data_IF_653260966502
#
_entry.id   IF_653260966502
#
_cell.length_a   1.000
_cell.length_b   1.000
_cell.length_c   1.000
_cell.angle_alpha   90.00
_cell.angle_beta   90.00
_cell.angle_gamma   90.00
#
_symmetry.space_group_name_H-M   'P 1'
#
loop_
_entity.id
_entity.type
_entity.pdbx_description
1 polymer ?
#
# COMPACT_ATOMS: atom_id res chain seq x y z
N UNK A 1 9.45 -9.98 12.91
CA UNK A 1 8.80 -8.41 12.49
C UNK A 1 7.58 -9.16 11.99
N UNK A 2 6.32 -8.49 12.26
CA UNK A 2 5.13 -8.73 11.52
C UNK A 2 4.84 -7.65 10.67
N UNK A 3 4.52 -7.64 9.19
CA UNK A 3 4.02 -6.60 8.52
C UNK A 3 2.71 -6.65 8.96
N UNK A 4 2.42 -5.04 8.90
CA UNK A 4 0.67 -4.95 9.62
C UNK A 4 0.95 -3.45 8.79
N UNK A 5 -0.60 -3.55 7.67
CA UNK A 5 -0.94 -2.20 7.54
C UNK A 5 -2.07 -1.56 8.15
N UNK A 6 -1.79 -0.23 8.68
CA UNK A 6 -2.65 0.20 9.69
C UNK A 6 -3.06 1.35 9.20
N UNK A 7 -4.69 1.96 9.17
CA UNK A 7 -5.63 2.45 8.78
C UNK A 7 -5.32 3.92 9.57
N UNK A 8 -4.98 5.03 9.78
CA UNK A 8 -5.01 6.03 10.72
C UNK A 8 -5.97 7.25 10.38
N UNK A 9 -6.83 6.98 9.70
CA UNK A 9 -7.79 8.05 9.36
C UNK A 9 -8.26 8.98 10.37
N UNK A 10 -8.62 8.56 11.36
CA UNK A 10 -9.04 9.08 12.72
C UNK A 10 -8.36 9.02 13.73
N UNK A 11 -6.81 8.64 13.71
CA UNK A 11 -6.06 8.47 14.61
C UNK A 11 -4.66 10.01 14.50
N UNK A 12 -4.31 10.13 15.96
CA UNK A 12 -3.74 11.37 15.83
C UNK A 12 -1.68 11.07 15.70
N UNK A 13 -1.27 11.24 15.39
CA UNK A 13 -0.07 10.79 15.15
C UNK A 13 0.83 12.09 15.77
N UNK A 14 1.65 11.59 17.00
CA UNK A 14 2.79 12.71 17.52
C UNK A 14 4.29 12.44 17.21
N UNK A 15 4.75 13.58 16.38
CA UNK A 15 6.24 13.63 15.61
C UNK A 15 6.61 14.36 16.84
N UNK A 16 7.51 14.21 17.19
CA UNK A 16 8.72 14.79 17.98
C UNK A 16 10.07 15.13 17.49
N UNK A 17 10.22 16.31 17.40
CA UNK A 17 11.47 17.07 16.90
C UNK A 17 10.96 17.83 15.61
N UNK A 18 10.98 19.00 15.75
CA UNK A 18 10.63 20.03 14.49
C UNK A 18 11.72 20.18 13.47
N UNK A 19 13.23 19.18 13.50
CA UNK A 19 14.14 19.22 12.13
C UNK A 19 13.46 18.43 11.15
N UNK A 20 14.32 18.64 10.22
CA UNK A 20 14.03 18.01 9.22
C UNK A 20 13.78 16.74 8.81
N UNK A 21 13.93 15.64 9.68
CA UNK A 21 13.54 14.65 10.00
C UNK A 21 12.04 14.16 10.04
N UNK A 22 12.00 15.47 11.49
CA UNK A 22 10.53 15.10 11.55
C UNK A 22 9.25 15.39 10.64
N UNK A 23 9.61 16.90 10.36
CA UNK A 23 8.91 17.08 9.31
C UNK A 23 8.98 16.42 7.60
N UNK A 24 9.84 15.79 7.60
CA UNK A 24 9.64 15.02 6.58
C UNK A 24 8.57 13.46 7.03
N UNK A 25 8.86 13.25 8.25
CA UNK A 25 7.58 12.63 8.84
C UNK A 25 6.63 13.21 8.93
N UNK A 26 6.34 13.91 9.91
CA UNK A 26 4.71 15.16 9.38
C UNK A 26 4.19 14.87 8.22
N UNK A 27 5.01 15.37 6.90
CA UNK A 27 4.24 15.50 6.01
C UNK A 27 3.69 13.89 5.27
N UNK A 28 4.44 13.28 5.94
CA UNK A 28 4.51 11.65 5.48
C UNK A 28 2.95 11.30 5.98
N UNK A 29 2.41 11.37 7.22
CA UNK A 29 1.61 11.28 8.33
C UNK A 29 0.25 11.89 7.85
N UNK A 30 0.53 13.04 7.45
CA UNK A 30 -0.50 14.05 7.50
C UNK A 30 -1.75 14.23 6.01
N UNK A 31 -1.03 12.97 5.52
CA UNK A 31 -2.08 12.81 4.18
C UNK A 31 -2.93 11.29 4.83
N UNK A 32 -2.76 10.84 6.14
CA UNK A 32 -3.72 9.95 6.74
C UNK A 32 -4.48 10.21 7.72
N UNK A 33 -3.86 11.16 8.98
CA UNK A 33 -3.55 11.42 10.22
C UNK A 33 -3.83 13.03 10.39
N UNK A 34 -4.11 13.25 11.62
CA UNK A 34 -3.90 14.15 11.99
C UNK A 34 -2.51 14.16 12.57
N UNK A 35 -2.22 15.38 12.27
CA UNK A 35 0.00 15.55 13.11
C UNK A 35 -0.23 16.71 14.15
N UNK A 36 0.47 15.82 15.05
CA UNK A 36 0.79 16.86 15.87
C UNK A 36 2.26 16.68 16.03
N UNK A 37 3.11 17.90 16.21
CA UNK A 37 4.44 18.43 16.02
C UNK A 37 5.31 18.74 17.40
N UNK A 38 5.92 18.45 18.03
CA UNK A 38 6.75 18.79 19.10
C UNK A 38 8.16 19.06 19.25
N UNK A 39 8.55 19.53 20.58
CA UNK A 39 9.42 20.11 20.51
C UNK A 39 10.69 18.38 21.38
N UNK A 40 11.91 18.87 20.77
CA UNK A 40 12.50 17.21 20.80
C UNK A 40 13.23 17.48 22.74
N UNK A 41 12.77 18.13 23.01
CA UNK A 41 13.20 18.15 24.86
C UNK A 41 13.11 17.07 25.67
N UNK A 42 11.99 15.94 25.15
CA UNK A 42 11.31 15.62 26.38
C UNK A 42 11.32 13.85 25.63
N UNK A 43 12.07 13.60 24.52
CA UNK A 43 11.58 12.41 24.00
C UNK A 43 12.04 11.37 24.88
N UNK A 44 12.46 11.02 26.36
CA UNK A 44 12.48 9.51 26.89
C UNK A 44 11.32 9.66 27.77
N UNK A 45 10.78 10.32 28.46
CA UNK A 45 9.70 10.76 28.97
C UNK A 45 8.51 10.32 28.80
N UNK A 46 8.13 11.32 26.94
CA UNK A 46 7.12 11.02 26.45
C UNK A 46 6.53 9.68 25.83
N UNK A 47 8.15 9.09 25.75
CA UNK A 47 8.20 7.63 25.24
C UNK A 47 7.29 6.61 25.70
N UNK A 48 8.19 6.97 27.33
CA UNK A 48 7.64 5.93 28.06
C UNK A 48 5.44 6.36 28.54
N UNK A 49 5.82 7.52 28.70
CA UNK A 49 4.58 7.34 28.98
C UNK A 49 3.10 7.27 27.80
N UNK A 50 3.75 7.18 26.99
CA UNK A 50 3.37 6.79 25.46
C UNK A 50 3.15 5.28 25.55
N UNK A 51 4.83 4.23 25.96
CA UNK A 51 4.48 2.95 26.02
C UNK A 51 3.77 2.43 26.96
N UNK A 52 3.05 3.29 27.78
CA UNK A 52 2.20 3.05 29.50
C UNK A 52 1.15 3.00 28.89
N UNK A 53 0.77 3.90 27.77
CA UNK A 53 -1.11 3.74 27.39
C UNK A 53 -1.09 3.27 26.40
N UNK A 54 0.30 2.08 25.88
CA UNK A 54 0.11 1.16 24.97
C UNK A 54 0.07 1.90 23.45
N UNK A 55 0.52 2.92 23.29
CA UNK A 55 0.48 3.72 22.09
C UNK A 55 2.45 3.04 21.32
N UNK A 56 1.40 2.76 19.83
CA UNK A 56 2.62 2.10 18.88
C UNK A 56 3.96 3.47 18.73
N UNK A 57 4.96 3.12 19.05
CA UNK A 57 6.22 4.26 18.93
C UNK A 57 7.30 3.67 17.74
N UNK A 58 7.84 4.28 16.76
CA UNK A 58 8.81 5.10 16.07
C UNK A 58 10.00 5.58 16.16
N UNK A 59 11.01 5.01 16.95
CA UNK A 59 12.49 5.47 17.07
C UNK A 59 12.84 5.40 16.20
N UNK A 60 13.44 6.78 15.33
CA UNK A 60 14.14 7.08 13.93
C UNK A 60 15.46 7.31 13.89
N UNK A 61 16.04 7.28 14.95
CA UNK A 61 17.92 7.47 15.43
C UNK A 61 18.13 6.02 15.64
N UNK A 62 17.25 5.37 15.76
CA UNK A 62 17.63 3.89 16.87
C UNK A 62 17.58 2.71 15.72
N UNK A 63 18.72 2.22 15.10
CA UNK A 63 18.37 0.86 14.82
C UNK A 63 19.14 -0.73 15.58
N UNK A 64 18.25 -1.14 16.21
CA UNK A 64 18.38 -2.59 16.80
C UNK A 64 17.29 -3.26 17.37
N UNK A 65 17.99 -3.64 18.69
CA UNK A 65 16.50 -4.06 19.32
C UNK A 65 15.13 -3.31 19.64
N UNK A 66 14.25 -4.17 19.59
CA UNK A 66 13.04 -3.28 19.67
C UNK A 66 11.80 -4.25 20.18
N UNK A 67 11.47 -3.60 21.32
CA UNK A 67 10.40 -4.02 22.50
C UNK A 67 9.06 -4.06 21.76
N UNK A 68 8.02 -4.83 22.26
CA UNK A 68 6.86 -4.70 22.01
C UNK A 68 6.51 -3.57 22.09
N UNK A 69 5.37 -3.24 21.19
CA UNK A 69 5.07 -1.77 20.80
C UNK A 69 5.75 -0.60 20.05
N UNK A 70 6.85 -1.58 19.26
CA UNK A 70 7.65 -0.39 18.08
C UNK A 70 7.59 -1.03 17.18
N UNK A 71 7.20 0.12 16.23
CA UNK A 71 7.20 0.39 14.84
C UNK A 71 7.98 0.66 14.04
N UNK A 72 8.14 0.24 12.94
CA UNK A 72 8.56 1.21 11.85
C UNK A 72 7.93 1.37 10.67
N UNK A 73 8.18 2.59 9.92
CA UNK A 73 7.42 2.91 8.65
C UNK A 73 8.64 2.42 7.49
N UNK A 74 8.23 1.17 7.05
CA UNK A 74 9.02 0.93 5.28
C UNK A 74 9.09 1.85 4.61
N UNK A 75 9.92 1.60 3.77
CA UNK A 75 10.08 1.52 2.04
C UNK A 75 8.31 1.38 1.67
N UNK A 76 8.04 2.30 0.81
CA UNK A 76 6.48 1.62 0.44
C UNK A 76 6.45 2.54 -1.29
N UNK A 77 5.54 1.17 -2.13
CA UNK A 77 5.46 2.30 -3.10
C UNK A 77 4.15 2.10 -3.14
N UNK A 78 3.06 3.26 -3.25
CA UNK A 78 1.51 3.05 -4.41
C UNK A 78 1.48 3.04 -5.33
N UNK A 79 0.51 2.63 -6.05
CA UNK A 79 -0.01 2.71 -6.92
C UNK A 79 -1.26 2.47 -7.16
N UNK A 80 -2.51 3.68 -7.26
CA UNK A 80 -4.07 4.07 -6.71
C UNK A 80 -4.10 2.71 -5.40
N UNK A 81 -5.09 2.18 -5.18
CA UNK A 81 -5.60 1.22 -4.78
C UNK A 81 -4.61 0.07 -3.73
N UNK A 82 -3.54 0.26 -4.64
CA UNK A 82 -2.40 -0.53 -4.58
C UNK A 82 -1.05 -0.22 -3.72
N UNK A 83 -0.99 -1.43 -2.68
CA UNK A 83 0.51 -0.64 -2.15
C UNK A 83 1.13 -2.03 -1.50
N UNK A 84 2.79 -2.09 -1.94
CA UNK A 84 3.54 -2.29 -1.33
C UNK A 84 4.68 -1.96 -0.09
N UNK A 85 4.44 -2.56 0.82
CA UNK A 85 5.83 -2.55 1.76
C UNK A 85 6.84 -3.35 1.80
N UNK A 86 8.09 -2.60 1.61
CA UNK A 86 9.55 -3.29 2.01
C UNK A 86 10.40 -2.82 3.02
N UNK A 87 10.59 -3.77 3.50
CA UNK A 87 11.73 -4.00 4.80
C UNK A 87 12.59 -4.88 5.23
N UNK A 88 13.98 -4.62 5.40
CA UNK A 88 14.91 -5.36 5.39
C UNK A 88 15.07 -5.49 7.44
N UNK A 89 14.21 -5.38 7.73
CA UNK A 89 14.42 -5.55 9.29
C UNK A 89 15.23 -4.26 9.75
N UNK A 90 15.89 -3.43 9.13
CA UNK A 90 17.01 -2.48 9.63
C UNK A 90 18.17 -3.29 8.57
N UNK A 91 18.23 -4.24 8.24
CA UNK A 91 19.83 -4.93 7.76
C UNK A 91 20.29 -4.18 6.67
N UNK A 92 19.40 -3.58 5.70
CA UNK A 92 19.96 -2.88 4.82
C UNK A 92 18.62 -2.08 4.17
N UNK A 93 18.86 -0.53 4.93
CA UNK A 93 18.13 0.79 4.23
C UNK A 93 18.56 0.33 2.57
N UNK A 94 20.02 0.36 1.78
CA UNK A 94 19.87 0.47 0.38
C UNK A 94 19.28 -0.70 -0.41
N UNK A 95 19.14 -2.13 0.09
CA UNK A 95 18.91 -2.86 -0.47
C UNK A 95 17.28 -2.62 -0.53
N UNK A 96 16.37 -1.97 0.64
CA UNK A 96 14.90 -1.60 0.79
C UNK A 96 14.34 -0.17 -0.60
N UNK A 97 15.46 0.76 -0.71
CA UNK A 97 15.38 1.52 -1.61
C UNK A 97 15.24 1.06 -2.71
N UNK A 98 16.55 0.29 -3.21
CA UNK A 98 16.43 -0.54 -4.88
C UNK A 98 15.37 -1.49 -5.23
N UNK A 99 14.75 -2.38 -3.80
CA UNK A 99 13.85 -2.74 -3.98
C UNK A 99 12.38 -2.09 -4.59
N UNK A 100 12.52 -1.06 -3.43
CA UNK A 100 11.08 -0.12 -3.74
C UNK A 100 11.46 0.30 -5.62
N UNK A 101 12.39 0.87 -5.91
CA UNK A 101 12.52 1.89 -7.59
C UNK A 101 12.26 0.41 -8.22
N UNK A 102 12.36 -1.39 -7.77
CA UNK A 102 11.86 -1.93 -9.11
C UNK A 102 10.14 -2.53 -8.94
N UNK A 103 10.31 -2.40 -7.68
CA UNK A 103 8.55 -2.76 -7.51
C UNK A 103 8.22 -1.47 -8.22
N UNK A 104 8.03 -0.76 -8.20
CA UNK A 104 7.51 1.01 -8.56
C UNK A 104 7.22 0.66 -10.23
N UNK A 105 7.65 0.35 -10.31
CA UNK A 105 8.01 -0.12 -12.23
C UNK A 105 7.19 -1.43 -12.26
N UNK A 106 7.10 -2.10 -11.63
CA UNK A 106 6.67 -3.47 -12.16
C UNK A 106 5.02 -3.47 -11.76
N UNK A 107 4.97 -2.46 -10.48
CA UNK A 107 2.98 -2.38 -10.42
C UNK A 107 2.61 -1.27 -11.26
N UNK A 108 3.32 -0.41 -12.34
CA UNK A 108 2.96 0.71 -13.08
C UNK A 108 1.22 0.04 -13.20
N UNK A 109 0.31 1.05 -13.02
CA UNK A 109 -1.12 0.16 -13.61
C UNK A 109 -1.55 -0.42 -12.72
N UNK A 110 -1.12 -0.94 -11.73
CA UNK A 110 -1.76 -2.10 -10.93
C UNK A 110 -3.07 -1.34 -10.05
N UNK A 111 -2.80 0.00 -9.93
CA UNK A 111 -4.42 0.51 -8.98
C UNK A 111 -5.99 0.74 -10.02
N UNK A 112 -5.37 0.71 -11.63
CA UNK A 112 -6.17 1.07 -12.45
C UNK A 112 -6.97 -0.60 -12.59
N UNK A 113 -6.14 -1.43 -12.67
CA UNK A 113 -6.21 -2.67 -12.83
C UNK A 113 -7.12 -3.26 -12.14
N UNK A 114 -6.89 -2.77 -10.43
CA UNK A 114 -7.39 -3.29 -9.12
C UNK A 114 -8.54 -2.54 -8.88
N UNK A 115 -8.93 -1.42 -9.25
CA UNK A 115 -10.63 -0.54 -9.74
C UNK A 115 -11.15 -1.21 -10.91
N UNK A 116 -10.77 -1.55 -12.16
CA UNK A 116 -11.38 -2.38 -13.54
C UNK A 116 -11.60 -3.59 -12.68
N UNK A 117 -11.14 -4.71 -12.21
CA UNK A 117 -11.35 -5.94 -11.87
C UNK A 117 -12.49 -5.33 -10.17
N UNK A 118 -12.13 -5.06 -9.49
CA UNK A 118 -13.95 -4.39 -8.22
C UNK A 118 -14.37 -4.23 -9.29
N UNK A 119 -15.04 -3.42 -10.34
CA UNK A 119 -15.96 -3.14 -10.75
C UNK A 119 -16.50 -4.26 -11.65
N UNK A 120 -15.51 -5.44 -12.46
CA UNK A 120 -15.75 -6.29 -13.15
C UNK A 120 -16.36 -7.36 -12.61
N UNK A 121 -15.74 -7.52 -11.28
CA UNK A 121 -16.52 -8.70 -9.96
C UNK A 121 -17.97 -8.15 -9.83
N UNK A 122 -18.32 -7.03 -9.67
CA UNK A 122 -19.42 -6.33 -9.30
C UNK A 122 -20.78 -6.67 -10.79
N UNK A 123 -20.30 -6.42 -11.72
CA UNK A 123 -20.88 -7.01 -12.68
C UNK A 123 -21.05 -8.52 -12.95
N UNK A 124 -20.43 -9.39 -13.24
CA UNK A 124 -19.88 -10.98 -13.48
C UNK A 124 -21.01 -11.08 -12.19
N UNK A 125 -21.17 -10.99 -11.06
CA UNK A 125 -22.05 -11.05 -9.96
C UNK A 125 -23.21 -10.57 -10.04
N UNK A 126 -23.88 -8.82 -10.66
CA UNK A 126 -25.28 -9.16 -11.37
C UNK A 126 -25.50 -9.83 -12.18
N UNK A 127 -24.60 -10.19 -13.07
CA UNK A 127 -24.96 -11.39 -14.59
C UNK A 127 -25.50 -12.69 -14.15
N UNK A 128 -25.02 -13.11 -12.64
CA UNK A 128 -25.39 -14.32 -11.88
C UNK A 128 -24.31 -15.23 -12.40
N UNK A 129 -23.02 -14.82 -12.81
CA UNK A 129 -22.21 -15.85 -13.52
C UNK A 129 -21.26 -16.86 -11.70
N UNK A 130 -21.10 -17.68 -11.90
CA UNK A 130 -20.83 -18.26 -10.81
C UNK A 130 -19.42 -18.25 -9.82
N UNK A 131 -19.92 -18.38 -8.75
CA UNK A 131 -18.39 -17.73 -8.40
C UNK A 131 -16.98 -17.86 -8.56
N UNK A 132 -17.09 -19.67 -8.55
CA UNK A 132 -15.60 -19.75 -9.22
C UNK A 132 -15.43 -19.69 -11.04
N UNK A 133 -16.25 -19.41 -11.94
CA UNK A 133 -16.24 -18.96 -13.00
C UNK A 133 -15.87 -17.48 -12.99
N UNK A 134 -16.34 -16.75 -12.47
CA UNK A 134 -16.05 -15.47 -11.91
C UNK A 134 -14.44 -15.35 -11.21
N UNK A 135 -14.10 -16.14 -10.25
CA UNK A 135 -12.62 -15.83 -10.03
C UNK A 135 -11.67 -16.17 -10.97
N UNK A 136 -12.21 -17.00 -12.15
CA UNK A 136 -10.96 -17.56 -13.14
C UNK A 136 -11.11 -16.37 -14.21
N UNK A 137 -11.88 -15.83 -14.44
CA UNK A 137 -12.09 -14.81 -15.25
C UNK A 137 -11.16 -13.45 -14.75
N UNK A 138 -11.70 -13.08 -13.45
CA UNK A 138 -10.58 -12.44 -12.82
C UNK A 138 -9.22 -12.74 -12.92
N UNK A 139 -9.19 -13.36 -12.12
CA UNK A 139 -7.25 -14.28 -12.89
C UNK A 139 -6.62 -13.70 -14.01
N UNK A 140 -7.95 -14.33 -14.83
CA UNK A 140 -7.66 -14.30 -16.65
C UNK A 140 -6.87 -13.17 -17.05
N UNK A 141 -8.19 -11.67 -16.25
CA UNK A 141 -7.64 -10.53 -16.30
C UNK A 141 -6.52 -10.01 -15.98
N UNK A 142 -6.21 -10.31 -14.73
CA UNK A 142 -4.90 -10.37 -13.84
C UNK A 142 -3.96 -10.71 -14.58
N UNK A 143 -3.93 -11.27 -15.24
CA UNK A 143 -2.48 -12.50 -15.52
C UNK A 143 -2.23 -12.07 -17.01
N UNK A 144 -3.16 -11.30 -18.16
CA UNK A 144 -2.90 -11.11 -18.77
C UNK A 144 -2.06 -9.94 -19.38
N UNK A 145 -0.92 -10.36 -20.12
CA UNK A 145 -0.05 -9.14 -20.66
C UNK A 145 -0.37 -7.97 -21.32
N UNK A 146 -1.20 -8.32 -22.23
CA UNK A 146 -2.06 -7.50 -23.24
C UNK A 146 -2.92 -6.41 -22.45
N UNK A 147 -3.80 -6.52 -21.44
CA UNK A 147 -4.40 -6.02 -20.32
C UNK A 147 -3.36 -5.20 -19.46
N UNK A 148 -2.08 -5.25 -18.97
CA UNK A 148 -1.21 -4.76 -18.12
C UNK A 148 -0.42 -3.49 -19.74
N UNK A 149 -0.56 -3.94 -20.39
CA UNK A 149 0.14 -3.42 -21.78
C UNK A 149 -0.95 -1.75 -22.05
N UNK A 150 -2.00 -2.14 -21.99
CA UNK A 150 -2.76 -0.97 -21.80
C UNK A 150 -3.29 -0.52 -20.99
N UNK A 151 -2.84 -0.37 -19.55
CA UNK A 151 -3.80 0.28 -18.28
C UNK A 151 -2.40 1.46 -18.89
N UNK A 152 -2.35 2.44 -17.68
CA UNK A 152 -2.26 3.87 -18.19
C UNK A 152 -2.43 4.80 -19.71
N UNK A 153 -2.94 4.17 -20.36
CA UNK A 153 -3.15 4.40 -21.64
C UNK A 153 -4.20 5.50 -21.63
N UNK A 154 -5.25 5.65 -20.66
CA UNK A 154 -6.33 6.67 -20.79
C UNK A 154 -7.52 6.26 -21.29
N UNK A 155 -8.88 6.34 -21.16
CA UNK A 155 -10.17 5.78 -22.06
C UNK A 155 -10.38 4.33 -22.22
N UNK A 156 -11.06 3.79 -22.41
CA UNK A 156 -11.65 2.97 -22.57
C UNK A 156 -11.02 1.37 -22.88
N UNK A 157 -9.92 1.66 -23.36
CA UNK A 157 -8.84 0.77 -23.90
C UNK A 157 -8.66 -0.65 -22.99
N UNK A 158 -8.16 -0.12 -21.31
CA UNK A 158 -7.78 -1.04 -20.90
C UNK A 158 -9.20 -2.04 -20.27
N UNK A 159 -9.91 -1.23 -20.31
CA UNK A 159 -11.55 -2.21 -19.67
C UNK A 159 -12.08 -3.19 -20.85
N UNK A 160 -11.78 -2.55 -21.82
CA UNK A 160 -12.18 -3.19 -23.38
C UNK A 160 -11.46 -4.58 -23.58
N UNK A 161 -9.74 -4.20 -23.44
CA UNK A 161 -9.38 -5.63 -23.59
C UNK A 161 -9.13 -6.71 -22.46
N UNK A 162 -9.96 -5.86 -21.54
CA UNK A 162 -10.53 -6.90 -20.18
C UNK A 162 -11.74 -7.78 -20.64
N UNK A 163 -12.53 -7.04 -20.90
CA UNK A 163 -13.75 -7.54 -21.91
C UNK A 163 -12.99 -8.73 -22.68
N UNK A 164 -12.46 -8.52 -23.24
CA UNK A 164 -12.18 -9.59 -24.63
C UNK A 164 -11.31 -10.58 -24.04
N UNK A 165 -10.64 -10.84 -22.77
CA UNK A 165 -10.08 -11.45 -21.95
C UNK A 165 -11.41 -12.55 -21.04
N UNK A 166 -11.90 -11.83 -20.52
CA UNK A 166 -13.32 -12.57 -19.95
C UNK A 166 -14.05 -13.07 -20.75
N UNK A 167 -14.69 -12.78 -22.03
CA UNK A 167 -15.22 -13.31 -22.92
C UNK A 167 -14.87 -14.56 -23.52
N UNK A 168 -13.60 -14.42 -23.75
CA UNK A 168 -13.15 -16.01 -23.98
C UNK A 168 -13.18 -17.05 -23.28
N UNK A 169 -12.38 -16.52 -21.21
CA UNK A 169 -12.97 -17.32 -20.35
C UNK A 169 -13.70 -18.15 -20.34
N UNK A 170 -14.89 -17.30 -20.25
CA UNK A 170 -16.35 -17.79 -20.24
C UNK A 170 -16.56 -18.30 -21.05
N UNK A 171 -16.10 -18.48 -22.52
CA UNK A 171 -16.42 -19.45 -23.45
C UNK A 171 -17.75 -18.86 -24.47
N UNK A 172 -17.80 -17.17 -23.79
CA UNK A 172 -18.63 -16.32 -24.45
C UNK A 172 -18.89 -15.88 -26.05
N UNK A 173 -17.59 -16.83 -26.60
CA UNK A 173 -17.48 -16.55 -28.03
C UNK A 173 -18.60 -16.82 -28.83
N UNK A 174 -19.65 -15.73 -29.26
CA UNK A 174 -20.37 -15.61 -30.94
C UNK A 174 -19.51 -15.87 -31.62
#
# INVERSE_FOLDING_TARGET
>A
MIPLFHDLGDETVLVFGGGPVGARKARRFAREASVVVDDPTVNEAVEAAARERGALVNRADQSGGRDAGSVVVPATVRDGGVTVAISTGGASPAVARELRKRIETEIEGAGELAAATAELRAELKARGVDPERRREALRAAVQSPSVWKDLGTGGSKPRRTIDVVVESTLGETE
#
